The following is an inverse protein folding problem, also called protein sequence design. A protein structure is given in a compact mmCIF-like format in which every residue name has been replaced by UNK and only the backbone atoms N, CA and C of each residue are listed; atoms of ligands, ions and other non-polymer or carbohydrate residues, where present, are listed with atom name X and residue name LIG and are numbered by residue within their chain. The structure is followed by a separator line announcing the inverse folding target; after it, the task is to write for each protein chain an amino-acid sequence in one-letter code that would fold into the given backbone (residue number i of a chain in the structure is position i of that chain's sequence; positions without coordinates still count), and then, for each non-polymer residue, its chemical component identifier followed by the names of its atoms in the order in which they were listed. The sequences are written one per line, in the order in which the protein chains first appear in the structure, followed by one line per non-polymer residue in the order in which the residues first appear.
data_IF_316291709998
#
_entry.id   IF_316291709998
#
_cell.length_a   1.000
_cell.length_b   1.000
_cell.length_c   1.000
_cell.angle_alpha   90.00
_cell.angle_beta   90.00
_cell.angle_gamma   90.00
#
_symmetry.space_group_name_H-M   'P 1'
#
loop_
_entity.id
_entity.type
_entity.pdbx_description
1 polymer ?
#
# COMPACT_ATOMS: atom_id res chain seq x y z
N UNK A 1 1.48 -8.18 -1.78
CA UNK A 1 0.39 -7.88 -3.39
C UNK A 1 1.01 -8.67 -4.54
N UNK A 2 1.96 -8.10 -5.35
CA UNK A 2 2.34 -8.61 -6.36
C UNK A 2 4.06 -8.66 -6.11
N UNK A 3 5.02 -10.02 -7.12
CA UNK A 3 6.49 -10.02 -6.63
C UNK A 3 6.86 -8.59 -7.27
N UNK A 4 6.73 -8.19 -8.48
CA UNK A 4 6.88 -6.92 -9.31
C UNK A 4 5.45 -5.99 -9.47
N UNK A 5 5.42 -4.91 -9.29
CA UNK A 5 4.15 -4.13 -9.04
C UNK A 5 4.83 -2.40 -9.06
N UNK A 6 3.61 -1.75 -9.91
CA UNK A 6 3.55 -0.13 -9.58
C UNK A 6 2.91 0.48 -8.41
N UNK A 7 3.68 1.20 -7.84
CA UNK A 7 3.14 2.30 -6.59
C UNK A 7 2.70 3.51 -6.83
N UNK A 8 1.71 3.95 -7.06
CA UNK A 8 1.14 5.09 -7.37
C UNK A 8 1.09 6.15 -6.03
N UNK A 9 1.67 7.19 -6.48
CA UNK A 9 1.11 7.95 -5.11
C UNK A 9 1.00 9.50 -5.59
N UNK A 10 -0.37 10.29 -4.97
CA UNK A 10 -0.64 11.25 -5.18
C UNK A 10 -0.52 12.46 -4.22
N UNK A 11 -0.10 13.52 -4.97
CA UNK A 11 0.49 14.53 -4.73
C UNK A 11 -0.29 15.54 -4.95
N UNK A 12 -0.22 16.81 -3.76
CA UNK A 12 -0.76 18.11 -4.56
C UNK A 12 0.15 18.56 -5.72
N UNK A 13 -0.41 19.35 -6.29
CA UNK A 13 0.04 20.18 -7.60
C UNK A 13 1.53 21.10 -7.79
N UNK A 14 1.12 21.72 -6.29
CA UNK A 14 2.05 22.44 -5.95
C UNK A 14 3.05 21.69 -4.91
N UNK A 15 3.37 20.57 -4.68
CA UNK A 15 4.28 19.60 -3.83
C UNK A 15 5.39 20.13 -4.71
N UNK A 16 6.60 20.09 -4.31
CA UNK A 16 8.38 20.39 -4.60
C UNK A 16 8.26 19.15 -5.16
N UNK A 17 8.19 18.00 -4.03
CA UNK A 17 8.55 16.79 -4.31
C UNK A 17 8.27 16.04 -5.44
N UNK A 18 6.59 17.35 -5.86
CA UNK A 18 6.59 16.03 -7.92
C UNK A 18 7.80 16.47 -8.81
N UNK A 19 8.26 17.96 -8.59
CA UNK A 19 9.15 18.20 -9.16
C UNK A 19 10.76 17.25 -9.35
N UNK A 20 11.13 17.01 -8.16
CA UNK A 20 12.57 16.24 -7.47
C UNK A 20 12.14 15.38 -8.50
N UNK A 21 10.79 14.15 -8.32
CA UNK A 21 10.22 12.94 -8.74
C UNK A 21 10.92 12.57 -10.52
N UNK A 22 9.88 14.11 -10.88
CA UNK A 22 9.90 14.10 -12.35
C UNK A 22 11.36 14.65 -13.00
N UNK A 23 12.68 14.94 -11.71
CA UNK A 23 14.16 15.03 -12.41
C UNK A 23 14.74 14.00 -12.25
N UNK A 24 14.14 13.20 -11.17
CA UNK A 24 14.46 11.37 -11.02
C UNK A 24 14.09 10.56 -12.07
N UNK A 25 13.01 11.28 -12.74
CA UNK A 25 12.60 9.76 -14.22
C UNK A 25 11.82 9.18 -13.34
N UNK A 26 10.92 9.32 -13.01
CA UNK A 26 9.62 8.53 -12.23
C UNK A 26 8.85 9.66 -13.38
N UNK A 27 7.83 8.16 -13.60
CA UNK A 27 6.44 8.86 -14.62
C UNK A 27 5.43 9.65 -13.65
N UNK A 28 5.67 10.99 -14.32
CA UNK A 28 4.21 11.89 -13.94
C UNK A 28 3.53 12.10 -14.22
N UNK A 29 1.56 11.85 -14.12
CA UNK A 29 0.53 12.40 -15.29
C UNK A 29 -0.41 13.26 -13.97
N UNK A 30 -1.33 13.63 -14.66
CA UNK A 30 -2.22 14.64 -13.58
C UNK A 30 -3.05 13.29 -12.99
N UNK A 31 -3.45 13.08 -12.30
CA UNK A 31 -4.45 12.47 -11.56
C UNK A 31 -5.82 12.36 -12.45
N UNK A 32 -7.04 11.14 -11.89
CA UNK A 32 -8.36 11.04 -13.37
C UNK A 32 -8.98 10.81 -12.15
N UNK A 33 -10.19 12.11 -12.04
CA UNK A 33 -11.71 11.96 -11.78
C UNK A 33 -12.31 10.64 -11.47
N UNK A 34 -12.64 10.30 -10.44
CA UNK A 34 -14.02 9.30 -10.80
C UNK A 34 -15.02 9.51 -11.55
N UNK A 35 -14.86 10.59 -12.56
CA UNK A 35 -15.58 11.06 -14.03
C UNK A 35 -14.46 10.76 -14.83
N UNK A 36 -13.80 10.29 -14.94
CA UNK A 36 -12.94 9.77 -15.86
C UNK A 36 -11.96 11.10 -16.06
N UNK A 37 -12.38 12.10 -16.09
CA UNK A 37 -11.58 13.75 -16.22
C UNK A 37 -10.37 13.67 -15.51
N UNK A 38 -9.38 14.61 -16.56
CA UNK A 38 -8.42 15.20 -15.72
C UNK A 38 -8.22 16.13 -14.39
N UNK A 39 -7.43 15.45 -13.11
CA UNK A 39 -7.51 16.56 -12.23
C UNK A 39 -6.37 17.15 -11.92
N UNK A 40 -6.32 18.44 -12.37
CA UNK A 40 -5.26 19.59 -12.11
C UNK A 40 -4.89 19.53 -10.51
N UNK A 41 -5.96 19.75 -9.72
CA UNK A 41 -5.47 19.71 -8.56
C UNK A 41 -3.88 19.01 -8.30
N UNK A 42 -3.84 17.60 -8.71
CA UNK A 42 -2.63 16.51 -8.02
C UNK A 42 -2.25 15.79 -9.63
N UNK A 43 -1.21 15.55 -9.09
CA UNK A 43 -0.12 14.35 -9.80
C UNK A 43 -0.22 13.20 -9.50
N UNK A 44 -0.12 12.18 -10.10
CA UNK A 44 0.17 10.63 -9.79
C UNK A 44 1.72 11.02 -10.47
N UNK A 45 2.68 10.35 -9.79
CA UNK A 45 3.95 9.68 -9.59
C UNK A 45 4.24 8.25 -9.27
N UNK A 46 4.68 7.45 -10.42
CA UNK A 46 4.98 5.81 -10.26
C UNK A 46 6.33 5.36 -9.42
N UNK A 47 5.93 4.56 -8.91
CA UNK A 47 7.21 4.12 -8.41
C UNK A 47 7.41 2.90 -8.91
N UNK A 48 8.78 2.20 -9.26
CA UNK A 48 8.51 0.79 -9.95
C UNK A 48 9.11 -0.30 -8.14
N UNK A 49 8.45 -0.71 -8.06
CA UNK A 49 8.35 -1.57 -6.62
C UNK A 49 8.51 -3.04 -7.27
N UNK A 50 9.50 -3.84 -6.14
CA UNK A 50 9.56 -5.33 -5.48
C UNK A 50 9.48 -5.94 -4.58
N UNK A 51 8.71 -6.47 -4.35
CA UNK A 51 8.18 -7.32 -2.89
C UNK A 51 9.90 -8.32 -2.26
N UNK A 52 9.99 -8.35 -1.25
CA UNK A 52 11.22 -8.76 -0.52
C UNK A 52 11.62 -10.42 -1.46
N UNK A 53 12.78 -11.14 -1.50
CA UNK A 53 12.65 -12.49 -1.56
C UNK A 53 11.85 -13.01 -0.57
N UNK A 54 11.22 -14.45 -1.62
CA UNK A 54 10.70 -15.35 -0.30
C UNK A 54 9.07 -14.85 0.28
N UNK A 55 8.93 -13.46 -0.16
CA UNK A 55 7.33 -12.89 0.02
C UNK A 55 5.92 -13.20 -0.28
N UNK A 56 5.20 -14.01 0.55
CA UNK A 56 3.84 -14.44 0.66
C UNK A 56 3.54 -13.62 -0.26
N UNK A 57 2.78 -13.46 -1.46
CA UNK A 57 2.19 -12.58 -2.45
C UNK A 57 0.55 -13.08 -2.24
N UNK A 58 -0.57 -12.01 -2.38
CA UNK A 58 -1.42 -11.95 -2.61
C UNK A 58 -2.47 -12.82 -3.58
N UNK A 59 -1.75 -13.55 -4.34
CA UNK A 59 -1.83 -14.44 -5.29
C UNK A 59 -1.78 -15.86 -4.87
N UNK A 60 -0.83 -15.52 -3.63
CA UNK A 60 -0.51 -17.18 -3.17
C UNK A 60 -1.39 -17.72 -1.95
N UNK A 61 -2.72 -16.42 -1.41
CA UNK A 61 -2.86 -16.90 0.30
C UNK A 61 -4.66 -17.15 -0.66
N UNK A 62 -5.38 -17.73 -0.07
CA UNK A 62 -6.99 -18.02 -0.25
C UNK A 62 -7.56 -17.46 0.73
N UNK A 63 -8.64 -17.35 0.91
CA UNK A 63 -9.10 -16.72 2.28
C UNK A 63 -9.22 -17.29 3.62
N UNK A 64 -9.01 -18.26 3.39
CA UNK A 64 -8.81 -19.15 4.75
C UNK A 64 -6.91 -19.17 5.19
N UNK A 65 -6.22 -18.63 3.92
CA UNK A 65 -4.96 -19.04 4.92
C UNK A 65 -5.24 -17.59 5.45
N UNK A 66 -5.75 -16.76 4.74
CA UNK A 66 -5.57 -15.17 6.00
C UNK A 66 -6.09 -15.22 7.25
N UNK A 67 -7.31 -16.43 7.62
CA UNK A 67 -7.74 -16.58 8.40
C UNK A 67 -7.10 -17.13 9.68
N UNK A 68 -6.79 -18.66 9.23
CA UNK A 68 -5.55 -19.00 10.06
C UNK A 68 -4.43 -17.80 10.30
N UNK A 69 -3.83 -17.00 9.89
CA UNK A 69 -3.07 -16.06 10.52
C UNK A 69 -3.11 -15.17 11.41
N UNK A 70 -4.81 -14.67 10.85
CA UNK A 70 -5.30 -14.03 12.20
C UNK A 70 -5.71 -14.94 13.13
N UNK A 71 -6.12 -15.82 13.38
CA UNK A 71 -6.05 -16.52 14.49
C UNK A 71 -4.73 -16.70 15.36
N UNK A 72 -3.95 -17.37 14.33
CA UNK A 72 -2.31 -16.85 14.86
C UNK A 72 -2.37 -16.15 15.85
N UNK A 73 -2.22 -14.76 15.03
CA UNK A 73 -1.98 -13.52 15.56
C UNK A 73 -2.88 -12.92 16.69
N UNK A 74 -4.42 -13.37 16.74
CA UNK A 74 -4.83 -13.66 18.05
C UNK A 74 -4.19 -14.32 19.64
N UNK A 75 -4.23 -15.40 18.98
CA UNK A 75 -3.98 -16.75 19.69
C UNK A 75 -2.28 -16.10 20.62
N UNK A 76 -1.27 -15.24 20.13
CA UNK A 76 -0.32 -15.26 20.29
C UNK A 76 0.60 -14.25 20.79
N UNK A 77 -0.38 -13.34 20.15
CA UNK A 77 0.14 -11.62 20.51
C UNK A 77 -1.33 -10.92 20.86
N UNK A 78 -2.20 -10.82 20.47
CA UNK A 78 -3.15 -9.68 20.20
C UNK A 78 -4.18 -9.80 21.47
N UNK A 79 -3.80 -9.19 22.71
CA UNK A 79 -5.15 -9.41 23.57
C UNK A 79 -6.22 -8.48 23.12
N UNK A 80 -6.52 -7.54 22.60
CA UNK A 80 -7.23 -6.90 21.97
C UNK A 80 -7.88 -7.47 20.41
N UNK A 81 -7.84 -6.95 19.58
CA UNK A 81 -8.52 -7.05 18.36
C UNK A 81 -7.48 -7.32 17.11
N UNK A 82 -7.40 -8.12 15.96
CA UNK A 82 -6.65 -8.09 15.13
C UNK A 82 -7.22 -7.40 13.91
N UNK A 83 -6.58 -6.38 13.24
CA UNK A 83 -7.26 -5.88 12.18
C UNK A 83 -7.06 -6.40 10.85
N UNK A 84 -7.53 -6.81 10.64
CA UNK A 84 -7.46 -7.74 8.82
C UNK A 84 -8.62 -7.17 8.03
N UNK A 85 -8.08 -6.92 6.74
CA UNK A 85 -9.13 -6.94 5.00
C UNK A 85 -8.83 -8.75 5.07
N UNK A 86 -9.77 -9.26 4.70
CA UNK A 86 -9.25 -10.96 4.45
C UNK A 86 -10.46 -10.93 2.44
N UNK A 87 -9.57 -10.73 1.60
CA UNK A 87 -10.12 -10.89 0.51
C UNK A 87 -10.18 -11.96 0.09
N UNK A 88 -11.43 -12.13 -0.71
CA UNK A 88 -11.76 -14.02 -1.20
C UNK A 88 -12.78 -13.66 -2.34
N UNK A 89 -12.61 -14.73 -3.36
CA UNK A 89 -13.62 -14.41 -4.13
C UNK A 89 -14.64 -15.84 -4.03
N UNK A 90 -15.78 -15.48 -4.97
CA UNK A 90 -17.18 -16.12 -4.53
C UNK A 90 -16.99 -17.49 -4.13
N UNK A 91 -15.69 -18.37 -5.03
CA UNK A 91 -15.67 -19.71 -5.35
C UNK A 91 -15.44 -20.16 -3.69
N UNK A 92 -14.38 -19.13 -2.59
CA UNK A 92 -14.22 -19.85 -1.61
C UNK A 92 -15.14 -19.71 -0.18
N UNK A 93 -16.34 -18.95 -0.75
CA UNK A 93 -17.46 -18.98 0.71
C UNK A 93 -17.61 -20.09 1.15
N UNK A 94 -18.14 -21.40 0.76
CA UNK A 94 -18.01 -22.28 1.47
C UNK A 94 -16.91 -22.97 2.48
N UNK A 95 -15.92 -22.55 1.96
CA UNK A 95 -14.61 -23.35 2.49
C UNK A 95 -14.57 -22.04 4.11
N UNK A 96 -14.89 -20.67 3.68
CA UNK A 96 -15.28 -19.64 4.84
C UNK A 96 -16.16 -19.83 5.45
N UNK A 97 -16.60 -20.23 4.75
CA UNK A 97 -18.42 -20.79 5.93
C UNK A 97 -17.94 -21.85 6.91
N UNK A 98 -17.24 -22.78 6.73
CA UNK A 98 -16.74 -23.71 7.25
C UNK A 98 -15.74 -23.75 8.26
N UNK A 99 -15.05 -22.69 7.98
CA UNK A 99 -13.93 -22.39 9.17
C UNK A 99 -14.22 -21.45 10.18
N UNK A 100 -14.86 -20.54 9.81
CA UNK A 100 -16.11 -20.00 10.61
C UNK A 100 -16.59 -20.74 11.73
N UNK A 101 -17.33 -21.89 11.41
CA UNK A 101 -18.13 -22.80 12.23
C UNK A 101 -17.10 -23.19 13.05
N UNK A 102 -15.78 -23.45 12.97
CA UNK A 102 -15.17 -24.31 13.76
C UNK A 102 -14.27 -23.28 14.67
N UNK A 103 -14.16 -21.86 13.92
CA UNK A 103 -12.96 -21.14 14.74
C UNK A 103 -13.31 -19.94 15.45
N UNK A 104 -15.13 -19.57 15.04
CA UNK A 104 -15.36 -18.35 15.09
C UNK A 104 -15.68 -17.88 16.97
N UNK A 105 -16.25 -18.92 17.58
CA UNK A 105 -16.00 -18.63 18.91
C UNK A 105 -15.04 -18.08 19.85
N UNK A 106 -13.98 -18.90 19.39
CA UNK A 106 -12.82 -19.08 20.33
C UNK A 106 -11.10 -18.93 19.45
N UNK A 107 -11.72 -18.45 18.15
CA UNK A 107 -10.47 -18.54 17.29
C UNK A 107 -10.32 -17.07 17.20
N UNK A 108 -11.25 -16.39 16.93
CA UNK A 108 -11.06 -14.90 16.06
C UNK A 108 -11.53 -13.89 17.05
N UNK A 109 -11.94 -12.33 17.19
CA UNK A 109 -12.46 -11.35 17.48
C UNK A 109 -13.70 -10.79 16.81
N UNK A 110 -12.54 -9.99 15.46
CA UNK A 110 -13.17 -9.87 14.49
C UNK A 110 -12.92 -9.96 13.33
N UNK A 111 -13.63 -10.21 11.91
CA UNK A 111 -12.89 -10.52 10.71
C UNK A 111 -13.57 -9.18 9.68
N UNK A 112 -13.03 -8.16 9.23
CA UNK A 112 -13.65 -7.71 8.08
C UNK A 112 -12.96 -8.24 6.42
N UNK A 113 -14.33 -8.47 5.59
CA UNK A 113 -14.03 -9.24 4.44
C UNK A 113 -14.44 -8.60 3.14
N UNK A 114 -14.03 -8.81 1.94
CA UNK A 114 -13.83 -7.86 1.02
C UNK A 114 -13.89 -9.03 0.27
N UNK A 115 -14.45 -8.61 -1.23
CA UNK A 115 -14.98 -9.71 -2.13
C UNK A 115 -14.03 -9.00 -3.01
N UNK A 116 -12.98 -9.86 -4.06
CA UNK A 116 -11.85 -9.08 -4.92
C UNK A 116 -12.70 -8.85 -5.90
N UNK A 117 -12.47 -7.99 -5.85
CA UNK A 117 -13.16 -7.02 -7.55
C UNK A 117 -12.10 -6.20 -7.87
N UNK A 118 -11.65 -6.63 -9.33
CA UNK A 118 -11.52 -6.08 -10.52
C UNK A 118 -11.93 -4.66 -10.34
N UNK A 119 -10.94 -3.38 -9.74
CA UNK A 119 -11.24 -2.39 -10.02
C UNK A 119 -11.14 -1.18 -11.33
N UNK A 120 -12.48 -0.68 -11.79
CA UNK A 120 -12.04 0.04 -12.95
C UNK A 120 -11.31 1.24 -12.80
N UNK A 121 -10.72 1.29 -12.06
CA UNK A 121 -10.08 2.94 -12.04
C UNK A 121 -9.04 2.93 -12.96
N UNK A 122 -9.22 4.64 -13.56
CA UNK A 122 -8.15 4.81 -14.36
C UNK A 122 -7.02 4.64 -13.81
N UNK A 123 -6.57 4.53 -12.47
CA UNK A 123 -5.10 4.98 -12.02
C UNK A 123 -4.99 4.50 -10.74
N UNK A 124 -5.02 3.10 -10.27
CA UNK A 124 -4.81 2.10 -9.23
C UNK A 124 -3.83 2.19 -8.25
N UNK A 125 -4.07 2.31 -7.32
CA UNK A 125 -2.54 2.78 -6.35
C UNK A 125 -1.46 1.84 -6.40
N UNK A 126 -1.81 0.46 -6.40
CA UNK A 126 -1.12 -0.92 -6.73
C UNK A 126 -1.29 -1.33 -8.02
N UNK A 127 -0.66 -1.55 -9.18
CA UNK A 127 -0.71 -2.79 -10.72
C UNK A 127 0.50 -3.45 -10.67
N UNK A 128 -0.25 -4.56 -10.77
CA UNK A 128 0.66 -5.76 -10.51
C UNK A 128 1.55 -5.30 -12.48
N UNK A 129 2.63 -5.84 -12.61
CA UNK A 129 3.50 -5.23 -13.82
C UNK A 129 4.83 -7.14 -13.64
N UNK A 130 5.21 -6.92 -14.87
CA UNK A 130 5.89 -7.31 -14.97
C UNK A 130 7.14 -7.35 -14.96
N UNK A 131 8.44 -8.37 -14.94
CA UNK A 131 9.86 -7.86 -14.82
C UNK A 131 10.28 -7.08 -15.84
N UNK A 132 9.89 -7.52 -16.70
CA UNK A 132 10.79 -6.43 -17.93
C UNK A 132 9.88 -5.42 -17.69
N UNK A 133 8.90 -4.85 -17.16
CA UNK A 133 8.16 -3.24 -17.34
C UNK A 133 8.99 -2.83 -16.00
N UNK A 134 9.47 -3.61 -15.03
CA UNK A 134 9.60 -3.13 -13.67
C UNK A 134 11.02 -2.40 -13.69
N UNK A 135 11.86 -3.48 -14.70
CA UNK A 135 13.17 -3.05 -15.22
C UNK A 135 13.30 -2.14 -15.84
N UNK A 136 12.43 -1.75 -16.65
CA UNK A 136 12.45 -1.17 -17.97
C UNK A 136 12.04 0.60 -17.01
N UNK A 137 11.01 0.65 -16.22
CA UNK A 137 10.93 1.78 -15.79
C UNK A 137 12.24 1.96 -14.49
N UNK A 138 12.58 0.46 -13.74
CA UNK A 138 14.05 1.56 -12.72
C UNK A 138 15.30 2.05 -13.64
N UNK A 139 15.42 1.27 -14.91
CA UNK A 139 16.32 1.64 -15.79
C UNK A 139 16.29 3.42 -16.41
N UNK A 140 15.34 3.98 -15.69
CA UNK A 140 15.04 5.51 -16.50
C UNK A 140 15.15 6.20 -15.33
N UNK A 141 15.59 5.88 -13.54
CA UNK A 141 15.13 6.66 -12.52
C UNK A 141 16.78 6.64 -12.36
N UNK A 142 17.79 7.88 -12.48
CA UNK A 142 18.74 8.47 -11.44
C UNK A 142 18.91 8.54 -10.17
N UNK A 143 19.07 7.37 -9.70
CA UNK A 143 19.24 7.33 -8.14
C UNK A 143 20.59 8.49 -7.66
N UNK A 144 20.84 9.38 -8.58
CA UNK A 144 22.22 10.24 -8.06
C UNK A 144 21.29 11.89 -7.78
N UNK A 145 20.55 11.94 -8.41
CA UNK A 145 19.58 13.11 -8.21
C UNK A 145 18.26 12.99 -6.65
N UNK A 146 18.83 13.88 -5.16
CA UNK A 146 18.50 13.91 -4.63
C UNK A 146 17.14 14.42 -4.68
N UNK A 147 16.05 13.32 -4.09
CA UNK A 147 14.64 13.77 -3.89
C UNK A 147 14.32 14.92 -2.92
N UNK A 148 15.32 15.22 -2.31
CA UNK A 148 15.16 16.64 -1.28
C UNK A 148 15.93 18.01 -1.55
N UNK A 149 15.17 18.81 -1.89
CA UNK A 149 15.67 19.82 -2.16
C UNK A 149 16.50 20.69 -0.57
N UNK A 150 17.87 20.57 -0.27
CA UNK A 150 18.64 20.82 1.12
C UNK A 150 18.12 22.27 1.77
N UNK A 151 16.86 23.16 1.00
CA UNK A 151 16.48 24.19 1.59
C UNK A 151 15.31 24.14 2.52
N UNK A 152 15.04 23.11 3.20
CA UNK A 152 14.05 23.12 4.25
C UNK A 152 14.50 21.79 5.05
N UNK A 153 15.95 22.11 5.21
CA UNK A 153 16.41 22.06 7.00
C UNK A 153 15.89 22.98 7.69
N UNK A 154 14.50 23.44 8.14
CA UNK A 154 14.74 23.29 9.25
C UNK A 154 14.51 21.84 9.93
N UNK A 155 15.86 22.13 10.62
CA UNK A 155 15.76 21.14 11.87
C UNK A 155 14.32 20.93 12.67
N UNK A 156 13.81 19.81 12.04
CA UNK A 156 12.85 19.75 13.13
C UNK A 156 13.65 19.44 14.39
N UNK A 157 14.46 20.66 14.97
CA UNK A 157 14.93 20.23 16.39
C UNK A 157 14.94 19.61 17.45
N UNK A 158 14.62 18.36 17.41
CA UNK A 158 13.98 17.84 18.27
C UNK A 158 13.98 17.73 20.19
N UNK A 159 14.31 18.87 20.18
CA UNK A 159 14.88 19.47 21.60
C UNK A 159 13.50 19.51 23.00
N UNK A 160 12.54 19.34 22.20
CA UNK A 160 11.10 19.90 22.54
C UNK A 160 10.45 18.39 23.00
N UNK A 161 11.26 17.18 22.72
CA UNK A 161 10.72 15.99 23.51
C UNK A 161 11.78 15.94 24.90
N UNK A 162 12.45 16.65 24.98
CA UNK A 162 13.14 16.74 26.34
C UNK A 162 13.03 16.49 27.56
N UNK A 163 11.14 17.51 27.40
CA UNK A 163 10.20 17.76 28.62
C UNK A 163 8.87 16.79 28.76
N UNK A 164 8.93 15.65 27.24
CA UNK A 164 7.45 14.70 27.51
C UNK A 164 5.93 15.38 27.30
N UNK A 165 6.30 17.04 27.09
CA UNK A 165 4.67 17.80 26.88
C UNK A 165 4.70 18.28 25.19
N UNK A 166 3.71 18.06 24.69
CA UNK A 166 3.86 18.60 23.62
C UNK A 166 3.27 19.96 23.49
N UNK A 167 3.75 20.66 22.74
CA UNK A 167 3.80 22.06 22.34
C UNK A 167 2.27 22.77 22.59
N UNK A 168 1.98 23.81 23.25
CA UNK A 168 0.66 24.23 22.93
C UNK A 168 0.49 25.41 21.73
N UNK A 169 -0.03 25.15 20.78
CA UNK A 169 0.14 26.52 19.93
C UNK A 169 -0.68 27.38 20.02
#
# INVERSE_FOLDING_TARGET
YARYYVRRVRFGSSDPLVDACRRRGYPVKWDVGIDGREDRTRYVVEFPCESPEGAVLAADMTAVDQLEWVKKMQTDWADNAVSVTVYYRLEELDEIKAWLKENYTDGVKSVSFLLHSDHNFPLPPYEECTKEEYEEMLSQIDFSVPLVQSSFVDDVVMDDCATGACPVK
#
